data_IF_097676605633
#
_entry.id   IF_097676605633
#
_cell.length_a   1.000
_cell.length_b   1.000
_cell.length_c   1.000
_cell.angle_alpha   90.00
_cell.angle_beta   90.00
_cell.angle_gamma   90.00
#
_symmetry.space_group_name_H-M   'P 1'
#
loop_
_entity.id
_entity.type
_entity.pdbx_description
1 polymer ?
#
# COMPACT_ATOMS: atom_id res chain seq x y z
N UNK A 1 8.91 0.57 -27.64
CA UNK A 1 9.15 2.16 -26.99
C UNK A 1 9.08 1.96 -25.58
N UNK A 2 9.52 2.64 -24.90
CA UNK A 2 9.57 2.89 -23.34
C UNK A 2 9.20 3.54 -23.30
N UNK A 3 7.41 3.54 -22.75
CA UNK A 3 6.51 4.35 -21.98
C UNK A 3 7.51 4.61 -21.00
N UNK A 4 8.37 5.84 -20.59
CA UNK A 4 8.54 6.40 -19.33
C UNK A 4 7.46 6.21 -18.51
N UNK A 5 7.58 4.81 -17.63
CA UNK A 5 7.02 4.83 -16.42
C UNK A 5 7.70 5.57 -15.30
N UNK A 6 6.84 6.70 -14.60
CA UNK A 6 7.08 7.61 -13.52
C UNK A 6 8.36 7.01 -12.55
N UNK A 7 9.17 7.37 -11.95
CA UNK A 7 10.13 6.75 -10.89
C UNK A 7 9.61 5.77 -9.98
N UNK A 8 8.40 6.33 -9.69
CA UNK A 8 7.18 5.18 -8.70
C UNK A 8 6.75 4.03 -9.13
N UNK A 9 6.69 4.35 -10.28
CA UNK A 9 6.33 2.67 -11.54
C UNK A 9 7.69 1.94 -11.53
N UNK A 10 8.87 2.47 -12.37
CA UNK A 10 10.10 2.26 -12.06
C UNK A 10 10.42 1.26 -10.92
N UNK A 11 10.19 1.89 -9.56
CA UNK A 11 10.46 0.99 -8.05
C UNK A 11 9.45 0.18 -8.02
N UNK A 12 8.42 0.69 -8.55
CA UNK A 12 6.73 -0.48 -8.31
C UNK A 12 7.30 -2.31 -9.19
N UNK A 13 7.97 -1.83 -10.36
CA UNK A 13 8.39 -2.87 -11.04
C UNK A 13 9.54 -3.55 -10.74
N UNK A 14 10.83 -3.01 -9.98
CA UNK A 14 11.41 -3.95 -9.59
C UNK A 14 11.18 -4.62 -7.93
N UNK A 15 9.78 -5.02 -8.00
CA UNK A 15 9.58 -5.79 -6.74
C UNK A 15 8.67 -6.84 -7.32
N UNK A 16 9.36 -8.05 -7.10
CA UNK A 16 8.59 -9.39 -8.24
C UNK A 16 7.08 -9.71 -7.68
N UNK A 17 6.49 -9.36 -8.06
CA UNK A 17 5.03 -9.59 -7.89
C UNK A 17 4.82 -10.61 -7.05
N UNK A 18 5.65 -12.59 -7.94
CA UNK A 18 5.16 -13.38 -7.25
C UNK A 18 5.51 -13.95 -5.82
N UNK A 19 7.35 -13.41 -5.57
CA UNK A 19 7.24 -13.52 -4.25
C UNK A 19 6.85 -12.51 -3.58
N UNK A 20 6.47 -11.55 -3.71
CA UNK A 20 5.80 -10.53 -2.79
C UNK A 20 3.92 -11.05 -2.58
N UNK A 21 3.83 -11.99 -3.29
CA UNK A 21 2.59 -12.44 -2.81
C UNK A 21 2.51 -13.28 -2.24
N UNK A 22 3.46 -14.34 -2.46
CA UNK A 22 4.17 -15.65 -1.89
C UNK A 22 4.59 -14.96 -0.06
N UNK A 23 5.21 -13.79 0.14
CA UNK A 23 5.52 -13.99 1.87
C UNK A 23 3.78 -13.44 2.17
N UNK A 24 2.94 -12.38 1.15
CA UNK A 24 1.74 -12.32 1.51
C UNK A 24 0.76 -13.22 2.50
N UNK A 25 0.57 -14.18 1.30
CA UNK A 25 0.28 -15.80 1.98
C UNK A 25 0.90 -16.35 2.93
N UNK A 26 2.07 -16.26 2.66
CA UNK A 26 2.49 -17.48 4.38
C UNK A 26 2.52 -16.42 5.53
N UNK A 27 2.61 -15.01 5.47
CA UNK A 27 2.12 -13.87 6.92
C UNK A 27 0.34 -13.94 7.10
N UNK A 28 -0.31 -13.86 5.96
CA UNK A 28 -1.45 -14.18 6.10
C UNK A 28 -2.00 -12.75 6.19
N UNK A 29 -1.37 -12.02 5.95
CA UNK A 29 -1.66 -10.32 5.95
C UNK A 29 -2.71 -9.93 5.28
N UNK A 30 -3.40 -10.52 4.23
CA UNK A 30 -4.82 -9.86 3.79
C UNK A 30 -5.45 -10.97 4.35
N UNK A 31 -5.49 -11.59 5.36
CA UNK A 31 -6.42 -12.48 5.77
C UNK A 31 -7.93 -11.46 6.42
N UNK A 32 -7.71 -10.70 6.67
CA UNK A 32 -8.73 -9.56 7.03
C UNK A 32 -8.98 -8.50 6.31
N UNK A 33 -8.54 -8.77 5.03
CA UNK A 33 -8.65 -7.28 4.36
C UNK A 33 -9.44 -7.79 2.73
N UNK A 34 -10.60 -7.50 2.30
CA UNK A 34 -11.27 -7.83 1.17
C UNK A 34 -10.95 -6.54 -0.10
N UNK A 35 -11.09 -5.28 0.32
CA UNK A 35 -10.54 -4.16 -0.51
C UNK A 35 -9.51 -3.85 -0.29
N UNK A 36 -8.60 -3.62 0.28
CA UNK A 36 -6.86 -3.18 0.24
C UNK A 36 -6.15 -4.22 0.69
N UNK A 37 -5.69 -4.81 0.07
CA UNK A 37 -4.54 -5.51 -0.24
C UNK A 37 -2.91 -5.49 0.52
N UNK A 38 -2.08 -5.75 0.82
CA UNK A 38 -0.71 -5.87 1.16
C UNK A 38 -0.21 -4.97 0.01
N UNK A 39 -0.71 -5.55 -1.37
CA UNK A 39 -0.01 -4.64 -2.34
C UNK A 39 -0.67 -3.06 -2.44
N UNK A 40 -1.64 -2.58 -1.95
CA UNK A 40 -2.21 -1.36 -2.06
C UNK A 40 -1.41 -0.71 -0.85
N UNK A 41 -1.53 -1.39 -0.03
CA UNK A 41 -0.65 -0.97 1.06
C UNK A 41 0.79 -0.42 0.74
N UNK A 42 1.59 -1.41 0.33
CA UNK A 42 3.10 -0.96 -0.19
C UNK A 42 3.22 -0.17 -1.60
N UNK A 43 2.28 0.01 -2.26
CA UNK A 43 2.09 1.27 -3.33
C UNK A 43 1.98 2.25 -2.41
N UNK A 44 1.40 2.56 -1.32
CA UNK A 44 0.88 3.82 -0.90
C UNK A 44 2.76 4.07 0.25
N UNK A 45 2.93 3.07 0.60
CA UNK A 45 4.52 3.12 1.76
C UNK A 45 4.95 3.88 0.71
N UNK A 46 5.31 3.43 -1.00
CA UNK A 46 6.16 3.66 -1.48
C UNK A 46 5.81 5.21 -2.16
N UNK A 47 4.76 5.15 -2.39
CA UNK A 47 4.23 6.84 -2.49
C UNK A 47 4.71 7.91 -1.34
N UNK A 48 4.16 7.43 -0.46
CA UNK A 48 5.29 8.44 0.92
C UNK A 48 6.37 8.46 1.07
N UNK A 49 7.03 7.70 0.63
CA UNK A 49 8.87 8.11 0.70
C UNK A 49 9.13 8.55 -0.47
N UNK A 50 8.88 8.30 -1.81
CA UNK A 50 8.49 9.67 -2.90
C UNK A 50 8.19 11.01 -2.70
N UNK A 51 7.19 11.12 -2.46
CA UNK A 51 6.36 11.89 -2.49
C UNK A 51 6.68 13.09 -0.60
N UNK A 52 7.21 12.33 -0.02
CA UNK A 52 8.03 13.05 1.14
C UNK A 52 6.52 13.33 1.68
N UNK A 53 5.41 12.42 1.74
CA UNK A 53 3.94 12.84 2.53
C UNK A 53 4.65 12.37 4.02
N UNK A 54 3.99 13.80 4.84
CA UNK A 54 4.05 13.67 6.44
C UNK A 54 2.67 13.32 7.03
N UNK A 55 1.79 13.12 6.31
CA UNK A 55 0.70 12.41 6.96
C UNK A 55 -0.42 11.77 5.86
N UNK A 56 -0.58 10.59 6.78
CA UNK A 56 -1.81 10.02 6.22
C UNK A 56 -3.18 10.27 4.89
N UNK A 57 -3.12 11.96 5.13
CA UNK A 57 -4.31 12.44 4.69
C UNK A 57 -3.26 12.50 3.03
N UNK A 58 -2.03 12.83 3.41
CA UNK A 58 -1.41 13.55 1.90
C UNK A 58 -0.88 12.48 1.06
N UNK A 59 -1.05 11.50 1.86
CA UNK A 59 -1.01 9.97 0.81
C UNK A 59 -2.23 9.77 0.40
N UNK A 60 -3.26 9.12 1.19
CA UNK A 60 -4.78 9.39 0.64
C UNK A 60 -4.76 10.03 -0.83
N UNK A 61 -5.08 11.55 -0.49
CA UNK A 61 -5.04 12.63 -1.45
C UNK A 61 -4.45 12.41 -2.78
N UNK A 62 -3.18 12.45 -2.26
CA UNK A 62 -1.84 12.31 -3.64
C UNK A 62 -2.12 10.68 -4.43
N UNK A 63 -2.22 9.97 -3.79
CA UNK A 63 -2.89 8.58 -4.28
C UNK A 63 -4.23 8.78 -5.28
N UNK A 64 -4.98 9.80 -4.82
CA UNK A 64 -6.14 9.89 -5.18
C UNK A 64 -5.80 10.63 -6.69
N UNK A 65 -5.51 11.69 -6.48
CA UNK A 65 -4.76 12.83 -7.53
C UNK A 65 -4.38 11.81 -9.31
N UNK A 66 -3.40 10.86 -8.82
CA UNK A 66 -2.97 9.71 -9.51
C UNK A 66 -3.69 8.56 -9.98
N UNK A 67 -4.58 7.93 -9.46
CA UNK A 67 -5.68 6.92 -9.43
C UNK A 67 -5.51 6.45 -10.50
N UNK A 68 -5.52 7.62 -11.60
CA UNK A 68 -5.97 7.14 -12.99
C UNK A 68 -4.80 6.71 -13.76
N UNK A 69 -3.47 7.12 -13.53
CA UNK A 69 -2.00 6.74 -13.96
C UNK A 69 -1.48 5.38 -13.02
N UNK A 70 -2.08 4.97 -12.01
CA UNK A 70 -1.86 4.01 -11.20
C UNK A 70 -2.25 2.39 -11.77
N UNK A 71 -3.73 2.82 -12.35
CA UNK A 71 -4.74 1.96 -12.08
C UNK A 71 -3.64 0.64 -12.56
N UNK A 72 -3.20 0.49 -13.91
CA UNK A 72 -2.22 -0.43 -14.31
C UNK A 72 -0.91 -1.28 -13.39
N UNK A 73 -0.37 -0.65 -12.50
CA UNK A 73 0.17 -0.82 -11.29
C UNK A 73 -0.64 -1.90 -9.94
N UNK A 74 -1.63 -2.91 -10.58
CA UNK A 74 -2.51 -3.69 -9.83
C UNK A 74 -3.44 -2.53 -8.72
N UNK A 75 -3.22 -1.16 -8.54
CA UNK A 75 -3.70 -0.59 -7.72
C UNK A 75 -5.22 -0.17 -8.04
N UNK A 76 -6.44 -0.79 -7.40
CA UNK A 76 -7.71 -0.72 -8.19
C UNK A 76 -8.08 0.69 -7.91
N UNK A 77 -7.87 1.32 -6.19
CA UNK A 77 -8.61 2.40 -5.67
C UNK A 77 -7.45 3.42 -4.76
N UNK A 78 -7.58 4.40 -4.80
CA UNK A 78 -6.89 4.91 -3.51
C UNK A 78 -7.43 4.91 -2.25
N UNK A 79 -6.44 4.29 -1.56
CA UNK A 79 -7.23 4.48 -0.29
C UNK A 79 -7.53 5.16 0.52
N UNK A 80 -8.09 5.09 1.54
CA UNK A 80 -9.51 5.78 2.11
C UNK A 80 -7.86 5.80 3.24
N UNK A 81 -8.38 7.22 4.42
CA UNK A 81 -6.84 7.41 5.44
C UNK A 81 -7.34 6.81 6.63
N UNK A 82 -8.16 6.29 7.08
CA UNK A 82 -8.94 4.99 8.00
C UNK A 82 -8.39 3.73 7.61
N UNK A 83 -8.65 3.30 6.32
CA UNK A 83 -8.50 2.11 6.01
C UNK A 83 -6.59 1.54 5.88
N UNK A 84 -6.15 2.97 5.76
CA UNK A 84 -4.27 2.88 5.34
C UNK A 84 -4.00 2.28 6.59
N UNK A 85 -4.34 3.51 7.62
CA UNK A 85 -4.64 3.63 9.11
C UNK A 85 -3.98 2.37 9.82
N UNK A 86 -5.75 1.83 9.49
CA UNK A 86 -6.01 0.02 10.32
C UNK A 86 -4.91 -0.59 9.57
N UNK A 87 -5.02 -0.77 8.14
CA UNK A 87 -3.81 -1.80 7.56
C UNK A 87 -2.64 -1.23 8.25
N UNK A 88 -1.67 -0.36 8.41
CA UNK A 88 -0.74 0.01 9.05
C UNK A 88 -0.23 -0.69 9.90
N UNK A 89 -1.30 -0.75 10.99
CA UNK A 89 -1.59 -1.15 12.39
C UNK A 89 -1.63 -2.72 12.62
N UNK A 90 -2.61 -3.33 11.76
CA UNK A 90 -2.66 -4.78 11.56
C UNK A 90 -1.45 -5.73 11.14
N UNK A 91 -1.09 -5.04 10.11
CA UNK A 91 0.13 -5.57 9.24
C UNK A 91 1.95 -5.39 9.97
N UNK A 92 1.54 -4.44 11.26
CA UNK A 92 3.07 -3.94 11.54
C UNK A 92 3.14 -5.20 12.70
N UNK A 93 4.00 -6.45 12.27
CA UNK A 93 4.63 -7.29 13.18
C UNK A 93 4.86 -6.98 14.49
N UNK A 94 5.50 -5.72 14.93
CA UNK A 94 5.11 -5.41 16.24
C UNK A 94 4.29 -4.71 17.00
N UNK A 95 3.07 -4.41 16.64
CA UNK A 95 1.61 -4.26 16.84
C UNK A 95 0.96 -5.22 18.03
N UNK A 96 1.39 -6.72 17.40
CA UNK A 96 0.89 -7.74 17.92
C UNK A 96 1.30 -7.93 19.68
N UNK A 97 2.05 -7.00 19.79
CA UNK A 97 2.79 -6.42 21.30
C UNK A 97 1.94 -5.51 21.93
N UNK A 98 0.38 -4.97 21.47
CA UNK A 98 0.43 -3.89 22.53
C UNK A 98 -1.37 -4.14 22.71
N UNK A 99 -1.54 -4.01 23.66
CA UNK A 99 -3.26 -4.87 24.11
C UNK A 99 -4.71 -4.22 23.31
N UNK A 100 -5.07 -5.24 22.92
CA UNK A 100 -6.11 -4.54 21.82
C UNK A 100 -7.46 -3.39 23.12
N UNK A 101 -7.22 -2.10 22.40
CA UNK A 101 -8.08 -1.14 22.93
C UNK A 101 -9.49 -1.68 22.31
N UNK A 102 -10.61 -2.24 23.35
CA UNK A 102 -11.61 -2.81 22.76
C UNK A 102 -12.96 -1.31 21.77
N UNK A 103 -13.40 -1.89 21.03
CA UNK A 103 -14.22 -0.65 20.23
C UNK A 103 -15.42 -0.27 21.39
#
# INVERSE_FOLDING_TARGET
MVVKASLFSQLLDMIPRNQFAKIVKEGGYDKNFKKFKAWDQLVSMVYCHLGQAKSLREISMGLGSIQGKIRHLGTKRAPNKSTLAHANMRRDPRSSRRPSIPS
#
